data_IF_203587283652
#
_entry.id   IF_203587283652
#
_cell.length_a   1.000
_cell.length_b   1.000
_cell.length_c   1.000
_cell.angle_alpha   90.00
_cell.angle_beta   90.00
_cell.angle_gamma   90.00
#
_symmetry.space_group_name_H-M   'P 1'
#
loop_
_entity.id
_entity.type
_entity.pdbx_description
1 polymer ?
#
# COMPACT_ATOMS: atom_id res chain seq x y z
N UNK A 1 5.99 -4.14 11.26
CA UNK A 1 5.52 -2.90 9.98
C UNK A 1 6.90 -3.08 9.09
N UNK A 2 8.30 -3.09 9.65
CA UNK A 2 9.24 -2.56 8.77
C UNK A 2 9.18 -3.94 7.62
N UNK A 3 8.66 -4.97 8.16
CA UNK A 3 9.12 -6.35 6.92
C UNK A 3 7.48 -6.43 6.36
N UNK A 4 6.45 -5.32 6.55
CA UNK A 4 5.15 -5.59 5.48
C UNK A 4 5.38 -4.40 4.90
N UNK A 5 6.07 -3.54 4.90
CA UNK A 5 6.85 -2.51 3.80
C UNK A 5 7.67 -3.20 2.68
N UNK A 6 8.53 -3.73 3.04
CA UNK A 6 9.52 -4.94 2.48
C UNK A 6 8.66 -5.71 1.13
N UNK A 7 8.03 -5.87 2.07
CA UNK A 7 6.97 -7.01 1.08
C UNK A 7 5.79 -6.45 -0.09
N UNK A 8 5.74 -5.02 0.41
CA UNK A 8 4.45 -4.14 -0.80
C UNK A 8 5.77 -3.50 -1.56
N UNK A 9 7.27 -3.74 -1.44
CA UNK A 9 8.06 -3.03 -2.24
C UNK A 9 8.23 -3.68 -3.30
N UNK A 10 8.23 -5.45 -2.79
CA UNK A 10 8.99 -6.59 -3.28
C UNK A 10 8.75 -6.86 -4.62
N UNK A 11 7.21 -6.62 -5.08
CA UNK A 11 7.00 -6.81 -6.87
C UNK A 11 7.58 -5.40 -7.66
N UNK A 12 7.76 -4.69 -7.06
CA UNK A 12 8.09 -3.31 -7.97
C UNK A 12 9.63 -3.44 -8.03
N UNK A 13 10.04 -3.98 -6.58
CA UNK A 13 11.38 -4.41 -6.87
C UNK A 13 12.13 -5.79 -8.22
N UNK A 14 11.19 -6.58 -7.83
CA UNK A 14 11.60 -7.93 -8.57
C UNK A 14 10.79 -8.42 -10.00
N UNK A 15 9.64 -7.78 -10.26
CA UNK A 15 8.69 -7.96 -11.38
C UNK A 15 9.38 -6.63 -12.72
N UNK A 16 9.99 -6.19 -12.21
CA UNK A 16 10.96 -5.46 -13.70
C UNK A 16 12.19 -5.80 -13.76
N UNK A 17 12.87 -6.92 -12.91
CA UNK A 17 14.35 -7.28 -12.91
C UNK A 17 14.06 -8.09 -14.65
N UNK A 18 15.09 -7.77 -15.54
CA UNK A 18 15.21 -8.62 -16.89
C UNK A 18 15.64 -10.59 -16.07
N UNK A 19 16.02 -10.39 -15.56
CA UNK A 19 16.45 -11.89 -14.99
C UNK A 19 14.84 -12.52 -14.65
N UNK A 20 14.35 -11.94 -14.23
CA UNK A 20 12.87 -12.06 -13.49
C UNK A 20 12.12 -12.69 -14.78
N UNK A 21 12.09 -11.52 -15.51
CA UNK A 21 10.70 -11.91 -16.80
C UNK A 21 11.62 -12.38 -17.77
N UNK A 22 12.79 -12.90 -17.68
CA UNK A 22 13.19 -13.97 -18.46
C UNK A 22 12.91 -15.75 -17.76
N UNK A 23 13.01 -15.32 -16.71
CA UNK A 23 12.83 -16.64 -16.11
C UNK A 23 11.37 -17.51 -15.90
N UNK A 24 10.33 -15.98 -15.89
CA UNK A 24 9.19 -16.79 -15.45
C UNK A 24 8.52 -16.90 -17.04
N UNK A 25 9.19 -16.51 -18.19
CA UNK A 25 8.43 -16.06 -19.34
C UNK A 25 7.54 -14.81 -19.00
N UNK A 26 7.73 -13.76 -18.10
CA UNK A 26 6.58 -13.03 -17.95
C UNK A 26 6.43 -11.79 -19.05
N UNK A 27 4.94 -11.73 -19.43
CA UNK A 27 4.19 -10.79 -19.99
C UNK A 27 4.30 -9.59 -19.43
N UNK A 28 3.79 -8.12 -19.95
CA UNK A 28 3.37 -7.24 -18.98
C UNK A 28 2.11 -7.46 -18.50
N UNK A 29 1.14 -8.56 -18.52
CA UNK A 29 0.12 -8.54 -18.20
C UNK A 29 -0.03 -9.36 -17.37
N UNK A 30 0.97 -10.58 -17.06
CA UNK A 30 1.42 -11.37 -16.23
C UNK A 30 1.96 -10.73 -14.97
N UNK A 31 2.70 -9.32 -14.96
CA UNK A 31 3.39 -9.12 -13.81
C UNK A 31 2.19 -8.31 -13.08
N UNK A 32 1.46 -7.74 -14.01
CA UNK A 32 0.52 -6.94 -13.62
C UNK A 32 -0.39 -7.83 -12.64
N UNK A 33 -0.71 -9.04 -12.91
CA UNK A 33 -1.98 -10.31 -12.24
C UNK A 33 -0.66 -10.72 -10.93
N UNK A 34 0.86 -10.35 -11.11
CA UNK A 34 1.53 -10.90 -10.20
C UNK A 34 1.35 -9.99 -8.72
N UNK A 35 1.58 -8.68 -9.15
CA UNK A 35 1.45 -7.67 -7.99
C UNK A 35 -0.10 -7.82 -7.62
N UNK A 36 -1.31 -8.06 -8.19
CA UNK A 36 -2.39 -8.51 -7.96
C UNK A 36 -2.83 -9.43 -7.07
N UNK A 37 -2.26 -10.41 -7.49
CA UNK A 37 -2.18 -11.70 -6.73
C UNK A 37 -1.62 -11.62 -5.14
N UNK A 38 -0.53 -10.50 -4.63
CA UNK A 38 -0.20 -9.98 -3.50
C UNK A 38 -1.35 -9.50 -2.88
N UNK A 39 -1.93 -8.48 -3.54
CA UNK A 39 -3.03 -7.62 -2.95
C UNK A 39 -4.20 -8.65 -2.70
N UNK A 40 -4.64 -9.55 -3.41
CA UNK A 40 -5.43 -10.81 -3.63
C UNK A 40 -5.58 -11.28 -2.01
N UNK A 41 -4.11 -11.99 -1.88
CA UNK A 41 -3.78 -12.75 -0.56
C UNK A 41 -4.00 -11.53 0.73
N UNK A 42 -3.23 -10.03 0.28
CA UNK A 42 -3.96 -9.37 1.46
C UNK A 42 -5.60 -8.84 1.64
N UNK A 43 -6.25 -9.25 1.05
CA UNK A 43 -7.36 -9.09 0.73
C UNK A 43 -8.28 -9.95 1.62
N UNK A 44 -7.91 -11.44 1.47
CA UNK A 44 -8.34 -12.38 2.50
C UNK A 44 -7.72 -12.68 3.53
N UNK A 45 -6.52 -12.33 3.47
CA UNK A 45 -6.13 -11.96 5.03
C UNK A 45 -6.43 -11.22 5.80
N UNK A 46 -6.74 -9.92 5.53
CA UNK A 46 -7.24 -8.84 6.11
C UNK A 46 -8.65 -9.45 6.79
N UNK A 47 -9.41 -10.48 5.91
CA UNK A 47 -10.72 -10.64 6.59
C UNK A 47 -10.03 -11.74 7.19
N UNK A 48 -9.30 -13.09 7.56
CA UNK A 48 -9.44 -13.69 8.43
C UNK A 48 -8.29 -12.81 9.52
N UNK A 49 -7.92 -11.98 9.39
CA UNK A 49 -7.03 -11.39 10.63
C UNK A 49 -7.93 -11.08 11.73
N UNK A 50 -8.79 -10.86 11.95
CA UNK A 50 -9.72 -10.38 13.09
C UNK A 50 -9.70 -11.44 13.72
N UNK A 51 -10.57 -12.72 13.29
CA UNK A 51 -10.70 -14.08 14.05
C UNK A 51 -9.41 -14.54 14.22
N UNK A 52 -8.19 -14.40 13.09
CA UNK A 52 -6.88 -15.37 13.86
C UNK A 52 -6.45 -14.38 15.09
N UNK A 53 -6.40 -13.18 15.19
CA UNK A 53 -5.51 -12.23 16.17
C UNK A 53 -6.66 -12.59 17.52
N UNK A 54 -8.05 -12.72 17.05
CA UNK A 54 -8.63 -13.16 18.78
C UNK A 54 -8.57 -14.17 19.07
N UNK A 55 -8.57 -15.47 18.58
CA UNK A 55 -7.98 -17.03 18.66
C UNK A 55 -6.59 -16.76 19.09
N UNK A 56 -5.55 -16.57 18.82
CA UNK A 56 -4.11 -16.50 19.03
C UNK A 56 -3.64 -15.67 19.94
N UNK A 57 -4.63 -14.30 20.34
CA UNK A 57 -3.83 -12.86 20.85
C UNK A 57 -2.76 -12.42 19.51
N UNK A 58 -2.48 -11.34 20.03
CA UNK A 58 -2.23 -10.08 19.09
C UNK A 58 -0.40 -10.83 19.24
N UNK A 59 0.65 -11.06 20.16
CA UNK A 59 1.41 -11.33 20.36
C UNK A 59 1.76 -13.14 19.68
N UNK A 60 1.24 -13.65 19.51
CA UNK A 60 1.33 -15.27 19.00
C UNK A 60 0.35 -14.93 17.35
N UNK A 61 0.05 -14.58 17.51
CA UNK A 61 -0.72 -13.70 15.46
C UNK A 61 1.01 -13.20 15.12
N UNK A 62 1.35 -12.48 15.80
CA UNK A 62 2.37 -11.75 15.22
C UNK A 62 3.86 -12.62 15.01
N UNK A 63 3.82 -13.77 16.03
CA UNK A 63 4.86 -14.79 16.07
C UNK A 63 4.66 -15.52 14.30
N UNK A 64 3.95 -16.20 14.58
CA UNK A 64 3.08 -17.29 13.56
C UNK A 64 2.99 -16.44 12.27
N UNK A 65 2.65 -15.28 11.92
CA UNK A 65 2.71 -14.71 10.66
C UNK A 65 3.98 -13.93 10.63
N UNK A 66 4.80 -13.48 11.46
CA UNK A 66 6.39 -13.15 10.74
C UNK A 66 7.10 -14.83 10.61
N UNK A 67 6.99 -15.73 11.23
CA UNK A 67 7.18 -16.93 10.86
C UNK A 67 6.57 -17.67 9.35
N UNK A 68 5.53 -17.38 8.71
CA UNK A 68 5.05 -17.97 7.46
C UNK A 68 5.63 -16.97 6.84
N UNK A 69 5.64 -15.45 6.72
CA UNK A 69 6.49 -14.90 5.99
C UNK A 69 7.61 -14.98 5.67
N UNK A 70 8.32 -15.37 6.66
CA UNK A 70 10.33 -16.29 6.74
C UNK A 70 10.14 -17.43 5.81
N UNK A 71 8.86 -18.05 6.22
CA UNK A 71 8.69 -19.21 4.21
C UNK A 71 8.79 -19.01 3.34
N UNK A 72 7.56 -18.04 3.42
CA UNK A 72 7.16 -17.81 2.01
C UNK A 72 8.05 -16.32 1.19
N UNK A 73 9.17 -15.92 1.71
CA UNK A 73 10.14 -15.33 1.22
C UNK A 73 10.64 -15.99 0.13
N UNK A 74 11.60 -17.28 0.74
CA UNK A 74 12.32 -18.03 -0.03
C UNK A 74 12.03 -18.88 -0.75
N UNK A 75 10.62 -19.02 -0.74
CA UNK A 75 9.77 -19.65 -1.51
C UNK A 75 9.31 -19.14 -3.12
N UNK A 76 9.10 -17.79 -2.32
CA UNK A 76 9.38 -16.83 -4.21
C UNK A 76 10.80 -16.70 -4.34
N UNK A 77 11.57 -16.25 -3.65
CA UNK A 77 12.94 -16.37 -4.63
C UNK A 77 13.57 -17.79 -4.79
N UNK A 78 12.94 -18.96 -4.51
CA UNK A 78 13.54 -20.15 -5.15
C UNK A 78 12.35 -20.58 -6.12
N UNK A 79 11.14 -20.03 -6.41
CA UNK A 79 10.05 -20.48 -7.34
C UNK A 79 10.64 -20.83 -9.08
N UNK A 80 10.67 -21.69 -9.66
CA UNK A 80 10.67 -22.11 -10.53
C UNK A 80 9.78 -21.86 -12.03
N UNK A 81 8.75 -21.17 -11.70
CA UNK A 81 7.50 -20.99 -12.39
C UNK A 81 6.16 -19.53 -12.08
N UNK A 82 6.06 -19.28 -12.82
CA UNK A 82 5.08 -18.07 -12.50
C UNK A 82 4.03 -18.59 -11.28
N UNK A 83 3.60 -19.64 -11.72
CA UNK A 83 2.58 -20.02 -10.92
C UNK A 83 2.85 -20.31 -9.45
N UNK A 84 4.19 -20.95 -8.86
CA UNK A 84 4.61 -21.12 -7.48
C UNK A 84 5.35 -19.96 -7.21
N UNK A 85 5.54 -18.69 -7.94
CA UNK A 85 5.84 -17.22 -7.73
C UNK A 85 4.67 -16.67 -6.89
N UNK A 86 3.40 -16.53 -8.17
CA UNK A 86 1.98 -16.18 -7.57
C UNK A 86 1.31 -16.66 -6.46
N UNK A 87 1.67 -18.09 -6.20
CA UNK A 87 1.48 -19.01 -5.04
C UNK A 87 1.83 -18.56 -3.75
N UNK A 88 3.43 -18.24 -4.07
CA UNK A 88 4.66 -17.44 -3.06
C UNK A 88 3.82 -16.01 -2.09
N UNK A 89 3.35 -15.65 -3.40
CA UNK A 89 2.89 -13.66 -3.47
C UNK A 89 1.61 -13.63 -2.62
N UNK A 90 0.79 -14.73 -3.33
CA UNK A 90 -0.75 -14.93 -2.59
C UNK A 90 -0.57 -15.28 -0.82
N UNK A 91 0.50 -15.95 -0.60
CA UNK A 91 0.54 -16.58 0.81
C UNK A 91 0.92 -15.45 1.68
N UNK A 92 2.22 -14.75 1.01
CA UNK A 92 2.93 -13.55 1.59
C UNK A 92 1.70 -12.34 1.35
N UNK A 93 0.76 -12.18 1.12
CA UNK A 93 -0.09 -11.32 1.10
C UNK A 93 -0.70 -11.73 2.16
N UNK A 94 -1.29 -12.75 2.46
CA UNK A 94 -2.25 -13.52 3.26
C UNK A 94 -1.34 -13.06 4.81
N UNK A 95 -0.15 -13.55 4.87
CA UNK A 95 0.26 -14.00 6.16
C UNK A 95 0.20 -12.15 6.77
N UNK A 96 0.86 -11.25 5.58
CA UNK A 96 1.44 -10.02 6.07
C UNK A 96 0.26 -9.31 6.25
N UNK A 97 -0.79 -9.43 6.06
CA UNK A 97 -1.72 -9.01 6.18
C UNK A 97 -2.45 -9.31 8.28
N UNK A 98 -2.17 -9.89 8.42
CA UNK A 98 -2.49 -10.69 10.30
C UNK A 98 -1.31 -9.45 10.81
N UNK A 99 -0.32 -9.52 10.16
CA UNK A 99 1.04 -8.77 10.79
C UNK A 99 0.62 -6.57 10.77
N UNK A 100 0.11 -6.58 9.49
CA UNK A 100 -0.88 -4.93 9.52
C UNK A 100 -2.03 -5.20 10.91
N UNK A 101 -2.62 -5.80 10.88
CA UNK A 101 -3.42 -5.57 11.72
C UNK A 101 -3.26 -6.32 13.01
N UNK A 102 -2.62 -6.65 13.50
CA UNK A 102 -1.82 -7.74 15.27
C UNK A 102 -0.97 -6.32 15.04
N UNK A 103 -0.29 -5.32 14.36
CA UNK A 103 0.73 -4.44 14.64
C UNK A 103 -0.25 -3.53 14.74
N UNK A 104 -0.99 -2.54 14.10
CA UNK A 104 -2.07 -1.72 14.51
C UNK A 104 -2.95 -2.26 16.00
N UNK A 105 -3.47 -3.00 15.89
CA UNK A 105 -4.23 -3.37 17.30
C UNK A 105 -3.46 -3.27 18.72
N UNK A 106 -2.21 -3.72 18.25
CA UNK A 106 -1.12 -3.24 19.56
C UNK A 106 -0.85 -1.57 19.94
N UNK A 107 -0.21 -1.39 18.64
CA UNK A 107 0.17 0.15 18.86
C UNK A 107 -1.74 0.68 19.77
N UNK A 108 -2.72 0.56 19.55
CA UNK A 108 -3.47 1.24 19.73
C UNK A 108 -3.89 0.52 21.04
N UNK A 109 -3.90 -0.18 21.70
CA UNK A 109 -3.92 -0.92 23.18
C UNK A 109 -2.50 -0.26 23.98
N UNK A 110 -1.08 -0.07 23.73
CA UNK A 110 -0.21 0.36 24.61
C UNK A 110 -0.26 1.89 24.38
N UNK A 111 -0.87 2.34 23.28
CA UNK A 111 -0.62 3.81 23.66
C UNK A 111 -2.20 4.57 23.22
N UNK A 112 -2.79 4.30 24.27
CA UNK A 112 -4.42 5.11 23.70
C UNK A 112 -4.58 6.71 23.87
N UNK A 113 -3.48 7.52 23.92
CA UNK A 113 -3.40 8.59 24.24
C UNK A 113 -2.88 9.28 23.13
N UNK A 114 -1.95 8.39 22.57
CA UNK A 114 -0.98 8.66 21.30
C UNK A 114 -1.39 7.96 20.16
N UNK A 115 -2.96 7.43 20.21
CA UNK A 115 -3.03 7.06 18.26
C UNK A 115 -2.74 7.43 17.09
N UNK A 116 -3.20 8.38 17.34
CA UNK A 116 -2.76 9.34 15.80
C UNK A 116 -1.17 9.46 15.87
N UNK A 117 -0.06 10.03 16.56
CA UNK A 117 1.27 9.90 16.58
C UNK A 117 1.84 8.71 16.16
N UNK A 118 1.14 7.65 17.31
CA UNK A 118 1.73 6.34 16.72
C UNK A 118 1.35 5.49 15.27
N UNK A 119 -0.07 5.72 15.00
CA UNK A 119 -0.08 5.37 13.49
C UNK A 119 0.75 5.92 12.08
N UNK A 120 1.08 7.38 12.69
CA UNK A 120 2.05 7.69 11.83
C UNK A 120 3.51 7.40 11.48
N UNK A 121 4.03 6.94 12.61
CA UNK A 121 5.24 6.00 12.62
C UNK A 121 5.20 4.50 12.22
N UNK A 122 3.84 4.10 12.38
CA UNK A 122 4.01 2.95 11.91
C UNK A 122 3.79 2.55 10.15
N UNK A 123 2.92 3.56 10.02
CA UNK A 123 3.43 4.25 8.08
C UNK A 123 4.44 4.70 7.86
N UNK A 124 5.57 5.00 8.90
CA UNK A 124 6.94 5.60 8.57
C UNK A 124 8.17 3.80 8.38
N UNK A 125 7.51 3.27 9.26
CA UNK A 125 7.98 2.15 9.43
C UNK A 125 8.04 1.31 8.00
N UNK A 126 6.51 1.23 7.85
CA UNK A 126 6.17 0.52 6.08
C UNK A 126 7.02 0.85 5.37
N UNK A 127 7.29 2.79 5.02
CA UNK A 127 7.54 3.11 4.46
C UNK A 127 9.17 2.96 4.22
N UNK A 128 9.99 2.86 5.28
CA UNK A 128 11.13 2.65 5.26
C UNK A 128 11.31 1.02 4.77
N UNK A 129 10.67 -0.03 5.10
CA UNK A 129 10.31 -1.19 4.80
C UNK A 129 10.66 -1.52 3.34
N UNK A 130 9.29 -0.20 2.44
CA UNK A 130 9.49 -0.45 0.89
C UNK A 130 10.47 0.52 0.18
N UNK A 131 11.45 1.20 0.97
CA UNK A 131 12.90 1.90 0.62
C UNK A 131 13.76 0.50 0.75
N UNK A 132 13.83 -0.08 1.89
CA UNK A 132 14.68 -1.01 2.33
C UNK A 132 15.10 -2.15 0.66
N UNK A 133 13.78 -2.63 0.89
CA UNK A 133 13.88 -3.46 -0.54
C UNK A 133 14.17 -3.63 -1.95
N UNK A 134 14.12 -2.40 -2.48
CA UNK A 134 14.85 -1.93 -3.57
C UNK A 134 16.24 -1.30 -3.60
N UNK A 135 16.57 -0.57 -2.62
CA UNK A 135 17.81 -0.28 -2.30
C UNK A 135 19.06 -1.49 -1.49
N UNK A 136 18.21 -2.63 -1.13
CA UNK A 136 19.21 -3.35 -0.81
C UNK A 136 19.54 -4.25 -1.93
N UNK A 137 18.36 -4.33 -2.72
CA UNK A 137 18.42 -5.02 -3.99
C UNK A 137 19.54 -4.59 -4.80
N UNK A 138 19.62 -3.11 -5.18
CA UNK A 138 20.80 -2.68 -5.89
C UNK A 138 21.96 -2.33 -5.29
N UNK A 139 22.49 -2.50 -3.75
CA UNK A 139 23.80 -2.19 -3.41
C UNK A 139 23.94 -3.41 -3.37
N UNK A 140 23.12 -4.84 -2.99
CA UNK A 140 24.08 -6.22 -3.32
C UNK A 140 23.95 -6.63 -4.81
N UNK A 141 23.70 -5.98 -5.69
CA UNK A 141 23.63 -6.50 -7.00
C UNK A 141 24.69 -7.29 -7.69
N UNK A 142 25.78 -6.18 -7.32
CA UNK A 142 27.29 -6.52 -7.19
C UNK A 142 27.90 -8.04 -6.57
N UNK A 143 26.95 -8.47 -5.71
CA UNK A 143 27.73 -9.33 -4.72
C UNK A 143 26.49 -10.54 -4.71
N UNK A 144 25.64 -10.42 -4.70
CA UNK A 144 25.03 -11.47 -4.56
C UNK A 144 23.04 -11.20 -5.92
N UNK A 145 22.85 -12.02 -6.14
CA UNK A 145 21.43 -12.05 -6.54
C UNK A 145 20.40 -11.39 -5.81
N UNK A 146 19.40 -10.87 -6.57
CA UNK A 146 18.75 -10.76 -5.98
C UNK A 146 17.39 -11.18 -5.13
N UNK A 147 17.26 -12.89 -5.69
CA UNK A 147 17.05 -13.25 -4.83
C UNK A 147 17.49 -13.63 -2.99
N UNK A 148 18.76 -13.78 -3.01
CA UNK A 148 19.61 -13.47 -1.60
C UNK A 148 19.07 -12.71 -0.70
N UNK A 149 18.76 -11.35 -1.12
CA UNK A 149 18.03 -9.99 -0.76
C UNK A 149 16.88 -10.51 -0.55
N UNK A 150 16.08 -11.21 -1.20
CA UNK A 150 14.34 -11.39 -0.79
C UNK A 150 14.76 -13.07 0.28
N UNK A 151 15.55 -13.62 0.17
CA UNK A 151 15.88 -14.64 1.49
C UNK A 151 16.22 -13.65 2.52
N UNK A 152 17.05 -12.86 2.57
CA UNK A 152 17.89 -11.84 3.87
C UNK A 152 16.51 -11.14 4.44
N UNK A 153 15.25 -11.01 3.27
CA UNK A 153 13.79 -10.56 4.05
C UNK A 153 13.58 -11.48 4.74
N UNK A 154 13.34 -12.84 4.58
CA UNK A 154 12.82 -13.86 4.89
C UNK A 154 13.20 -13.99 6.55
N UNK A 155 15.21 -13.90 6.47
CA UNK A 155 16.02 -13.84 7.76
C UNK A 155 15.40 -13.40 8.54
N UNK A 156 15.14 -11.85 7.99
CA UNK A 156 14.70 -10.37 9.20
C UNK A 156 13.60 -10.82 9.39
N UNK A 157 12.92 -11.39 8.64
CA UNK A 157 11.15 -12.08 9.00
C UNK A 157 11.60 -12.92 10.34
N UNK A 158 12.20 -13.80 10.25
CA UNK A 158 12.19 -15.25 11.05
C UNK A 158 12.87 -14.47 12.80
N UNK A 159 13.80 -13.63 12.31
CA UNK A 159 14.51 -12.39 13.39
C UNK A 159 12.96 -12.08 14.65
N UNK A 160 12.71 -11.80 13.49
CA UNK A 160 11.30 -10.82 14.51
C UNK A 160 10.07 -11.56 14.62
N UNK A 161 10.15 -13.26 14.03
CA UNK A 161 9.31 -14.03 14.68
C UNK A 161 9.72 -14.67 16.15
N UNK A 162 11.05 -14.91 16.32
CA UNK A 162 11.82 -15.38 17.49
C UNK A 162 12.30 -14.22 18.52
N UNK A 163 11.91 -13.09 18.12
CA UNK A 163 12.25 -12.02 18.99
C UNK A 163 10.62 -12.01 19.49
N UNK A 164 10.01 -12.22 18.87
CA UNK A 164 8.34 -12.33 19.72
C UNK A 164 8.25 -13.76 20.43
N UNK A 165 9.07 -14.58 20.96
CA UNK A 165 9.66 -15.42 22.04
C UNK A 165 9.63 -14.72 23.44
N UNK A 166 10.55 -13.81 23.37
CA UNK A 166 11.01 -13.31 24.42
C UNK A 166 9.89 -12.61 25.63
N UNK A 167 9.96 -13.30 26.45
CA UNK A 167 8.73 -12.85 27.64
C UNK A 167 8.57 -11.29 27.78
N UNK A 168 8.36 -10.53 27.16
CA UNK A 168 7.74 -9.15 27.53
C UNK A 168 6.19 -9.05 27.99
N UNK A 169 5.66 -8.59 28.83
CA UNK A 169 4.27 -8.46 29.67
C UNK A 169 4.04 -7.41 28.82
N UNK A 170 2.90 -8.13 28.09
CA UNK A 170 1.83 -7.11 27.42
C UNK A 170 0.78 -6.99 27.94
N UNK A 171 0.29 -5.72 28.24
CA UNK A 171 -1.31 -5.17 28.76
C UNK A 171 -1.94 -6.59 28.39
N UNK A 172 -2.81 -6.94 29.58
CA UNK A 172 -4.16 -7.85 29.42
C UNK A 172 -5.26 -7.26 28.33
N UNK A 173 -5.31 -7.89 27.54
CA UNK A 173 -6.42 -7.17 26.46
C UNK A 173 -7.83 -6.99 27.60
N UNK A 174 -7.69 -5.90 26.92
CA UNK A 174 -9.03 -4.85 27.53
C UNK A 174 -10.03 -5.81 26.94
N UNK A 175 -11.16 -6.15 28.03
CA UNK A 175 -12.51 -7.15 27.52
C UNK A 175 -12.79 -6.42 26.69
N UNK A 176 -13.03 -7.42 25.67
CA UNK A 176 -13.52 -7.11 24.02
C UNK A 176 -14.85 -6.24 24.68
N UNK A 177 -15.52 -4.86 24.31
CA UNK A 177 -16.64 -4.39 23.74
C UNK A 177 -17.07 -5.37 23.06
N UNK A 178 -17.98 -5.85 22.81
CA UNK A 178 -18.21 -6.89 21.86
C UNK A 178 -18.72 -6.31 20.54
N UNK A 179 -17.85 -6.43 19.42
CA UNK A 179 -17.70 -5.41 18.51
C UNK A 179 -19.27 -6.24 17.99
N UNK A 180 -20.05 -5.46 17.54
CA UNK A 180 -21.52 -5.57 16.28
C UNK A 180 -20.15 -6.93 15.28
N UNK A 181 -20.90 -8.05 15.50
CA UNK A 181 -20.32 -8.87 13.97
C UNK A 181 -19.88 -8.01 12.74
N UNK A 182 -18.13 -8.19 11.94
CA UNK A 182 -17.96 -7.35 11.21
C UNK A 182 -18.90 -7.50 10.27
N UNK A 183 -19.92 -8.36 9.90
CA UNK A 183 -20.89 -8.56 8.68
C UNK A 183 -21.85 -7.50 8.95
N UNK A 184 -22.43 -7.57 10.08
CA UNK A 184 -23.33 -6.88 10.80
C UNK A 184 -23.21 -5.24 10.81
N UNK A 185 -21.74 -5.02 11.07
CA UNK A 185 -21.14 -4.02 11.02
C UNK A 185 -21.12 -3.03 9.71
N UNK A 186 -20.30 -3.77 8.71
CA UNK A 186 -20.34 -3.61 7.47
C UNK A 186 -21.77 -2.94 6.37
N UNK A 187 -22.97 -4.40 6.98
CA UNK A 187 -24.33 -4.24 6.23
C UNK A 187 -24.75 -2.90 6.61
N UNK A 188 -24.63 -2.35 8.20
CA UNK A 188 -24.78 -1.12 8.54
C UNK A 188 -24.67 0.45 8.01
N UNK A 189 -23.01 0.14 7.94
CA UNK A 189 -22.52 1.33 7.18
C UNK A 189 -22.67 1.28 5.43
N UNK A 190 -23.23 0.21 5.11
CA UNK A 190 -23.57 -0.03 3.42
C UNK A 190 -25.12 0.97 3.34
N UNK A 191 -25.37 1.12 4.53
CA UNK A 191 -27.37 2.18 4.33
C UNK A 191 -26.74 3.54 4.50
N UNK A 192 -25.31 4.04 4.95
CA UNK A 192 -25.41 5.45 4.55
C UNK A 192 -25.03 5.72 2.91
N UNK A 193 -25.34 6.54 3.05
CA UNK A 193 -24.98 7.03 1.48
C UNK A 193 -23.42 7.60 1.22
N UNK A 194 -22.65 7.90 2.22
CA UNK A 194 -21.76 8.26 2.41
C UNK A 194 -20.37 6.85 2.14
N UNK A 195 -21.09 5.60 2.82
CA UNK A 195 -20.26 4.95 2.57
C UNK A 195 -19.44 4.51 0.86
N UNK A 196 -20.68 4.38 0.29
CA UNK A 196 -20.17 3.95 -1.20
C UNK A 196 -18.93 4.91 -1.66
N UNK A 197 -19.35 6.11 -1.01
CA UNK A 197 -18.50 7.04 -1.71
C UNK A 197 -16.99 6.91 -1.41
N UNK A 198 -16.88 7.45 0.41
CA UNK A 198 -15.53 6.91 0.91
C UNK A 198 -14.96 5.39 0.87
N UNK A 199 -15.98 4.30 0.26
CA UNK A 199 -15.17 2.71 -0.03
C UNK A 199 -14.81 3.36 -1.63
N UNK A 200 -15.16 4.33 -2.43
CA UNK A 200 -14.45 4.53 -4.17
C UNK A 200 -13.45 5.15 -3.61
N UNK A 201 -13.32 6.06 -3.17
CA UNK A 201 -11.99 6.84 -2.58
C UNK A 201 -10.96 6.00 -2.41
N UNK A 202 -11.21 5.09 -1.05
CA UNK A 202 -10.23 4.37 -0.78
C UNK A 202 -9.48 2.83 -1.35
N UNK A 203 -10.53 2.85 -2.21
CA UNK A 203 -9.99 2.09 -3.19
C UNK A 203 -9.06 2.03 -4.65
N UNK A 204 -9.90 3.09 -4.49
CA UNK A 204 -9.02 3.81 -6.11
C UNK A 204 -7.59 4.59 -5.41
N UNK A 205 -7.29 5.25 -3.54
CA UNK A 205 -6.24 5.89 -3.65
C UNK A 205 -5.35 4.67 -3.23
N UNK A 206 -6.08 3.14 -2.65
CA UNK A 206 -5.01 2.13 -2.24
C UNK A 206 -4.60 1.48 -3.95
N UNK A 207 -5.36 1.56 -4.46
CA UNK A 207 -5.00 0.56 -5.72
C UNK A 207 -4.27 1.60 -6.97
N UNK A 208 -4.04 3.52 -6.52
CA UNK A 208 -2.90 3.70 -7.05
C UNK A 208 -1.53 3.73 -6.27
N UNK A 209 -1.75 3.90 -5.12
CA UNK A 209 -0.52 3.64 -4.28
C UNK A 209 0.03 2.35 -4.28
N UNK A 210 -0.18 1.21 -4.40
CA UNK A 210 0.17 0.06 -4.87
C UNK A 210 0.02 -0.06 -6.13
N UNK A 211 0.07 0.51 -7.50
CA UNK A 211 0.19 0.53 -8.97
C UNK A 211 1.52 1.33 -8.78
N UNK A 212 1.87 2.65 -7.98
CA UNK A 212 2.92 3.01 -8.34
C UNK A 212 4.38 2.38 -7.62
N UNK A 213 3.93 2.13 -6.60
CA UNK A 213 4.77 0.83 -5.91
C UNK A 213 5.05 -0.43 -7.28
N UNK A 214 4.56 -0.92 -7.71
CA UNK A 214 4.68 -2.37 -8.74
C UNK A 214 4.64 -1.67 -9.48
N UNK A 215 4.92 -0.72 -10.24
CA UNK A 215 5.14 -0.32 -11.46
C UNK A 215 6.48 0.39 -12.23
N UNK A 216 6.52 1.32 -11.30
CA UNK A 216 7.33 2.26 -11.16
C UNK A 216 9.01 1.78 -11.55
N UNK A 217 9.53 0.53 -11.20
CA UNK A 217 10.64 0.43 -12.18
C UNK A 217 10.53 0.08 -13.53
N UNK A 218 9.37 -1.20 -14.09
CA UNK A 218 8.72 -1.53 -14.70
C UNK A 218 8.84 -0.45 -15.71
N UNK A 219 8.07 1.23 -15.24
CA UNK A 219 8.01 2.25 -16.08
C UNK A 219 9.40 2.70 -16.60
N UNK A 220 10.09 3.13 -15.45
CA UNK A 220 11.65 3.83 -15.80
C UNK A 220 12.76 2.47 -16.54
N UNK A 221 12.80 1.24 -16.67
CA UNK A 221 13.29 0.70 -17.31
C UNK A 221 12.85 0.56 -19.09
N UNK A 222 11.09 0.57 -19.42
CA UNK A 222 10.44 0.92 -20.01
C UNK A 222 10.85 1.94 -20.75
N UNK A 223 11.63 2.91 -20.01
CA UNK A 223 12.04 4.13 -20.51
C UNK A 223 13.12 4.39 -21.55
N UNK A 224 14.23 3.44 -21.16
CA UNK A 224 15.59 3.00 -21.83
C UNK A 224 16.11 3.47 -20.44
N UNK A 225 16.00 3.10 -19.15
CA UNK A 225 17.00 3.15 -18.44
C UNK A 225 17.52 2.17 -17.71
N UNK A 226 18.72 1.86 -17.09
CA UNK A 226 18.83 0.47 -16.12
C UNK A 226 18.18 -0.19 -15.31
N UNK A 227 18.13 -0.98 -15.00
CA UNK A 227 17.78 -1.43 -14.26
C UNK A 227 17.84 -1.60 -12.82
N UNK A 228 19.11 -0.88 -12.25
CA UNK A 228 19.80 -0.08 -11.58
C UNK A 228 19.21 1.46 -10.68
N UNK A 229 19.15 1.69 -12.00
CA UNK A 229 18.11 3.23 -11.98
C UNK A 229 16.81 3.37 -12.05
N UNK A 230 16.29 2.37 -12.39
CA UNK A 230 14.95 1.76 -12.05
C UNK A 230 14.22 1.44 -10.24
N UNK A 231 15.06 1.11 -10.60
CA UNK A 231 15.05 0.34 -8.76
C UNK A 231 15.42 1.49 -7.90
N UNK A 232 16.67 2.52 -7.85
CA UNK A 232 16.73 3.45 -7.14
C UNK A 232 15.28 4.54 -7.23
N UNK A 233 14.99 4.30 -8.52
CA UNK A 233 13.98 5.54 -8.60
C UNK A 233 12.51 4.97 -7.70
N UNK A 234 12.09 3.68 -7.57
CA UNK A 234 11.13 2.80 -7.33
C UNK A 234 11.82 3.30 -5.21
N UNK A 235 12.66 3.61 -4.89
CA UNK A 235 13.41 3.78 -3.65
C UNK A 235 12.97 5.16 -3.27
N UNK A 236 13.45 6.16 -4.12
CA UNK A 236 13.03 7.50 -4.55
C UNK A 236 11.26 8.16 -3.97
N UNK A 237 10.56 6.86 -4.66
CA UNK A 237 9.17 6.91 -4.65
C UNK A 237 9.00 6.83 -2.93
N UNK A 238 9.14 5.61 -2.79
CA UNK A 238 8.74 5.83 -1.21
C UNK A 238 9.54 6.19 -0.16
N UNK A 239 10.53 6.97 -0.49
CA UNK A 239 10.73 8.57 -0.18
C UNK A 239 10.08 9.19 0.06
N UNK A 240 9.42 9.73 -1.07
CA UNK A 240 8.43 10.92 -1.40
C UNK A 240 7.22 11.01 -0.53
N UNK A 241 6.83 8.91 -0.61
CA UNK A 241 5.64 9.13 0.42
C UNK A 241 5.91 9.30 1.56
N UNK A 242 6.88 8.97 2.47
CA UNK A 242 7.25 9.32 4.16
C UNK A 242 7.42 10.87 4.22
N UNK A 243 8.07 11.24 3.00
CA UNK A 243 8.60 12.60 3.49
C UNK A 243 7.54 13.55 3.25
N UNK A 244 6.67 13.29 2.24
CA UNK A 244 5.48 14.14 2.21
C UNK A 244 4.45 13.72 3.48
N UNK A 245 4.47 12.74 4.30
CA UNK A 245 3.47 12.07 5.28
C UNK A 245 4.12 13.09 6.50
N UNK A 246 5.65 12.93 6.39
CA UNK A 246 6.45 14.00 8.11
C UNK A 246 6.12 15.20 7.84
N UNK A 247 6.51 15.84 6.99
CA UNK A 247 6.36 17.11 6.70
C UNK A 247 4.59 17.91 6.21
N UNK A 248 3.66 17.35 6.19
CA UNK A 248 2.03 17.62 5.80
C UNK A 248 1.03 17.33 6.65
N UNK A 249 1.33 16.13 7.33
CA UNK A 249 0.29 15.34 8.25
C UNK A 249 -0.61 16.27 9.18
N UNK A 250 0.39 16.78 9.60
CA UNK A 250 -0.01 18.30 10.57
C UNK A 250 -1.42 19.10 9.98
N UNK A 251 -0.90 19.84 9.29
CA UNK A 251 -1.58 20.85 8.31
C UNK A 251 -2.52 20.64 7.23
N UNK A 252 -3.33 19.46 7.12
CA UNK A 252 -4.11 18.67 6.93
C UNK A 252 -5.47 18.52 7.60
N UNK A 253 -5.23 18.71 8.41
CA UNK A 253 -6.68 18.15 10.07
C UNK A 253 -7.56 19.84 9.37
N UNK A 254 -7.02 20.88 9.31
CA UNK A 254 -7.89 21.97 8.76
C UNK A 254 -8.54 22.11 7.39
N UNK A 255 -7.95 21.77 6.70
CA UNK A 255 -8.97 21.68 5.38
C UNK A 255 -8.75 20.01 4.73
N UNK A 256 -9.58 19.20 4.85
CA UNK A 256 -8.99 17.65 4.79
C UNK A 256 -9.41 17.77 3.41
N UNK A 257 -10.87 18.06 2.94
CA UNK A 257 -11.42 17.73 1.05
C UNK A 257 -10.55 18.72 0.69
N UNK A 258 -9.96 19.54 0.84
CA UNK A 258 -9.07 20.59 -0.41
C UNK A 258 -7.75 19.99 -0.71
N UNK A 259 -7.31 19.54 0.57
CA UNK A 259 -5.84 18.62 1.09
C UNK A 259 -6.00 17.55 -0.48
N UNK A 260 -7.46 16.33 0.31
CA UNK A 260 -7.44 15.72 -0.66
C UNK A 260 -7.29 15.91 -2.36
N UNK A 261 -8.35 16.86 -2.82
CA UNK A 261 -8.51 17.46 -3.80
C UNK A 261 -7.28 17.85 -4.33
N UNK A 262 -6.67 18.45 -4.06
CA UNK A 262 -5.34 19.14 -4.20
C UNK A 262 -4.25 18.26 -4.26
N UNK A 263 -4.51 17.04 -3.66
CA UNK A 263 -2.92 15.85 -4.04
C UNK A 263 -3.58 15.32 -4.95
N UNK A 264 -4.95 15.12 -5.31
CA UNK A 264 -5.66 14.52 -6.32
C UNK A 264 -5.50 14.75 -7.41
N UNK A 265 -5.45 16.06 -8.16
CA UNK A 265 -4.90 17.24 -8.93
C UNK A 265 -3.23 16.77 -9.32
N UNK A 266 -3.10 16.87 -8.39
CA UNK A 266 -1.50 17.56 -8.49
C UNK A 266 -0.57 16.23 -8.54
N UNK A 267 -1.32 14.80 -8.36
CA UNK A 267 -0.88 13.55 -8.82
C UNK A 267 -1.44 12.97 -10.57
N UNK A 268 -2.65 13.87 -10.78
CA UNK A 268 -2.93 13.98 -12.16
C UNK A 268 -1.94 14.20 -12.95
N UNK A 269 -1.65 15.52 -12.99
CA UNK A 269 -0.52 16.61 -13.45
C UNK A 269 0.75 15.94 -13.95
N UNK A 270 1.43 15.42 -12.49
CA UNK A 270 2.69 14.88 -12.40
C UNK A 270 2.43 13.59 -13.24
N UNK A 271 1.56 13.16 -12.54
CA UNK A 271 1.35 11.91 -13.99
C UNK A 271 0.72 11.98 -15.33
N UNK A 272 0.73 12.85 -15.64
CA UNK A 272 0.19 13.18 -16.59
C UNK A 272 1.86 13.95 -17.49
N UNK A 273 2.78 14.47 -17.17
CA UNK A 273 3.56 14.99 -17.04
C UNK A 273 4.39 13.71 -17.58
N UNK A 274 4.95 12.59 -16.65
CA UNK A 274 5.42 11.34 -16.48
C UNK A 274 5.24 10.90 -18.11
N UNK A 275 3.82 10.52 -18.44
CA UNK A 275 3.32 9.87 -19.34
C UNK A 275 4.07 10.30 -20.59
N UNK A 276 3.86 11.70 -20.92
CA UNK A 276 3.99 12.23 -22.27
C UNK A 276 5.76 12.76 -22.15
N UNK A 277 5.88 12.66 -21.06
CA UNK A 277 7.28 13.50 -21.31
C UNK A 277 8.48 12.54 -21.66
N UNK A 278 9.48 12.47 -22.21
CA UNK A 278 10.28 11.56 -23.02
C UNK A 278 11.99 11.85 -22.38
N UNK A 279 12.08 12.97 -21.36
CA UNK A 279 13.31 13.44 -20.64
C UNK A 279 13.56 12.50 -19.51
N UNK A 280 14.62 11.77 -19.64
CA UNK A 280 15.56 10.85 -18.81
C UNK A 280 15.32 11.53 -17.15
N UNK A 281 15.48 12.80 -17.00
CA UNK A 281 15.01 13.75 -15.78
C UNK A 281 13.99 13.60 -15.45
N UNK A 282 12.72 14.02 -16.04
CA UNK A 282 11.55 13.69 -15.48
C UNK A 282 11.11 12.06 -15.06
N UNK A 283 11.37 10.91 -15.53
CA UNK A 283 11.23 9.98 -15.78
C UNK A 283 12.00 9.25 -14.11
N UNK A 284 13.38 9.78 -13.88
CA UNK A 284 14.01 9.66 -12.78
C UNK A 284 13.46 10.43 -11.60
N UNK A 285 12.84 11.77 -12.18
CA UNK A 285 12.25 12.47 -10.75
C UNK A 285 11.26 12.62 -10.66
N UNK A 286 10.17 12.52 -11.19
CA UNK A 286 8.84 12.09 -11.64
C UNK A 286 7.53 11.13 -10.40
N UNK A 287 8.54 10.01 -10.38
CA UNK A 287 7.79 9.21 -9.47
C UNK A 287 8.39 9.61 -7.70
N UNK A 288 8.94 9.93 -7.28
CA UNK A 288 8.99 10.96 -6.34
C UNK A 288 8.45 12.10 -6.00
N UNK A 289 8.22 12.88 -7.12
CA UNK A 289 7.16 13.65 -6.92
C UNK A 289 5.58 13.39 -6.78
N UNK A 290 5.41 12.18 -7.78
CA UNK A 290 4.40 11.12 -7.45
C UNK A 290 3.88 10.66 -6.23
N UNK A 291 5.08 10.32 -5.51
CA UNK A 291 5.17 9.38 -4.33
C UNK A 291 4.60 10.79 -3.01
N UNK A 292 5.42 12.20 -3.29
CA UNK A 292 5.18 13.24 -2.34
C UNK A 292 3.39 13.22 -2.26
N UNK A 293 2.58 13.92 -3.80
CA UNK A 293 1.71 14.33 -4.16
C UNK A 293 0.81 13.32 -3.44
N UNK A 294 0.81 11.66 -3.50
CA UNK A 294 -0.17 10.86 -3.39
C UNK A 294 -0.65 10.02 -1.63
N UNK A 295 0.65 10.60 -1.01
CA UNK A 295 0.79 10.40 0.35
C UNK A 295 -0.06 10.70 1.12
N UNK A 296 -0.77 11.66 0.83
CA UNK A 296 -2.18 11.71 1.54
C UNK A 296 -3.33 11.85 1.31
N UNK A 297 -3.48 11.23 0.10
CA UNK A 297 -4.97 10.47 -0.51
C UNK A 297 -5.55 9.78 0.71
N UNK A 298 -4.93 8.74 1.18
CA UNK A 298 -5.68 7.90 1.56
C UNK A 298 -5.74 8.31 2.93
N UNK A 299 -4.76 8.24 4.20
CA UNK A 299 -5.19 8.95 5.33
C UNK A 299 -6.39 9.98 5.68
N UNK A 300 -6.39 10.80 4.69
CA UNK A 300 -6.75 11.43 4.89
C UNK A 300 -8.63 11.20 4.40
N UNK A 301 -8.60 10.57 3.41
CA UNK A 301 -9.77 9.89 3.15
C UNK A 301 -10.27 9.18 4.29
N UNK A 302 -9.70 8.16 5.18
CA UNK A 302 -9.93 7.76 6.09
C UNK A 302 -10.48 8.28 7.60
N UNK A 303 -9.38 9.35 7.77
CA UNK A 303 -9.81 10.62 8.48
C UNK A 303 -11.19 11.48 8.57
N UNK A 304 -11.46 11.36 7.09
CA UNK A 304 -12.59 12.13 6.04
C UNK A 304 -13.73 11.00 6.75
N UNK A 305 -13.75 9.65 6.51
CA UNK A 305 -14.84 8.76 6.57
C UNK A 305 -15.27 8.50 7.70
N UNK A 306 -14.30 8.90 8.78
CA UNK A 306 -14.33 8.53 10.70
C UNK A 306 -15.03 9.83 11.29
N UNK A 307 -15.31 10.90 10.23
CA UNK A 307 -15.89 12.27 11.14
C UNK A 307 -17.32 11.90 10.15
N UNK A 308 -18.03 11.42 9.13
CA UNK A 308 -18.44 11.62 8.04
C UNK A 308 -19.48 10.08 8.84
N UNK A 309 -19.09 8.84 8.68
CA UNK A 309 -20.37 7.66 8.81
C UNK A 309 -19.96 7.29 10.73
N UNK A 310 -21.19 7.25 10.81
CA UNK A 310 -21.95 7.25 12.17
C UNK A 310 -21.21 5.39 12.51
N UNK A 311 -20.93 4.74 13.65
CA UNK A 311 -20.63 3.87 14.09
C UNK A 311 -19.57 3.58 14.77
N UNK A 312 -19.29 1.66 14.85
CA UNK A 312 -17.77 1.42 15.53
C UNK A 312 -16.34 1.97 14.27
N UNK A 313 -15.67 2.97 14.73
CA UNK A 313 -14.58 3.35 14.44
C UNK A 313 -13.88 2.14 14.09
N UNK A 314 -13.42 1.21 14.67
CA UNK A 314 -12.65 -0.15 14.58
C UNK A 314 -13.38 -0.84 13.17
N UNK A 315 -14.61 -1.44 13.33
CA UNK A 315 -15.03 -1.75 12.28
C UNK A 315 -14.88 -1.14 10.66
N UNK A 316 -15.35 -0.13 10.65
CA UNK A 316 -15.24 0.84 9.51
C UNK A 316 -13.63 0.99 9.19
N UNK A 317 -13.24 1.69 9.35
CA UNK A 317 -11.36 1.36 8.80
C UNK A 317 -10.79 0.09 8.96
N UNK A 318 -11.20 -0.69 9.42
CA UNK A 318 -10.92 -2.09 9.25
C UNK A 318 -11.56 -2.39 8.16
N UNK A 319 -12.78 -2.38 7.76
CA UNK A 319 -13.73 -2.84 6.69
C UNK A 319 -12.82 -2.05 5.04
N UNK A 320 -13.04 -0.57 5.53
CA UNK A 320 -12.22 0.13 4.52
C UNK A 320 -11.20 0.07 3.63
N UNK A 321 -9.93 -0.18 4.91
CA UNK A 321 -8.78 -0.81 4.58
C UNK A 321 -8.66 -2.40 4.15
N UNK A 322 -9.79 -2.96 4.28
CA UNK A 322 -9.98 -4.44 3.93
C UNK A 322 -10.42 -4.30 2.20
N UNK A 323 -11.10 -3.44 1.89
CA UNK A 323 -11.95 -3.35 0.62
C UNK A 323 -10.84 -2.01 -0.34
N UNK A 324 -10.08 -1.24 0.55
CA UNK A 324 -8.67 -0.80 -0.29
C UNK A 324 -7.97 -1.80 -0.90
N UNK A 325 -7.43 -3.06 -0.16
CA UNK A 325 -6.80 -3.99 -1.62
C UNK A 325 -7.70 -4.40 -2.65
N UNK A 326 -9.00 -4.25 -2.49
CA UNK A 326 -9.73 -4.82 -4.15
C UNK A 326 -8.91 -3.68 -5.20
N UNK A 327 -8.59 -2.33 -4.86
CA UNK A 327 -7.81 -1.05 -5.50
C UNK A 327 -6.48 -1.72 -5.79
N UNK A 328 -5.82 -2.11 -4.92
CA UNK A 328 -4.69 -2.92 -5.70
C UNK A 328 -4.24 -4.22 -6.16
N UNK A 329 -6.15 -4.67 -5.80
CA UNK A 329 -5.72 -5.65 -6.87
C UNK A 329 -6.19 -5.27 -8.44
N UNK A 330 -7.47 -4.59 -8.75
CA UNK A 330 -7.79 -4.36 -9.97
C UNK A 330 -6.80 -3.31 -10.50
N UNK A 331 -6.37 -2.27 -10.00
CA UNK A 331 -5.54 -1.50 -10.59
C UNK A 331 -4.38 -1.92 -11.79
N UNK A 332 -3.42 -2.63 -10.59
CA UNK A 332 -1.69 -3.03 -10.76
C UNK A 332 -2.65 -3.90 -12.37
N UNK A 333 -3.68 -5.15 -11.92
CA UNK A 333 -3.82 -5.61 -13.48
C UNK A 333 -4.49 -4.85 -14.47
N UNK A 334 -5.31 -3.93 -14.10
CA UNK A 334 -5.54 -3.44 -15.66
C UNK A 334 -4.56 -2.18 -16.14
N UNK A 335 -3.17 -1.86 -15.35
CA UNK A 335 -2.24 -1.05 -16.23
C UNK A 335 -1.55 -2.20 -16.77
N UNK A 336 -1.48 -3.48 -16.55
CA UNK A 336 -0.53 -4.21 -16.94
C UNK A 336 -1.13 -4.95 -18.70
N UNK A 337 -2.41 -5.03 -18.15
CA UNK A 337 -3.38 -6.08 -19.12
C UNK A 337 -3.30 -4.26 -20.41
N UNK A 338 -3.42 -3.23 -20.07
CA UNK A 338 -3.20 -1.89 -20.83
C UNK A 338 -2.01 -1.96 -21.66
N UNK A 339 -0.98 -2.05 -21.05
CA UNK A 339 0.52 -2.25 -20.90
C UNK A 339 0.83 -3.03 -22.25
N UNK A 340 0.22 -4.50 -22.04
CA UNK A 340 0.44 -5.32 -22.73
C UNK A 340 0.53 -5.24 -24.41
N UNK A 341 -1.00 -4.52 -24.72
CA UNK A 341 -1.67 -4.05 -26.11
C UNK A 341 -1.10 -2.80 -26.47
N UNK A 342 -0.72 -2.29 -25.78
CA UNK A 342 0.10 -0.67 -25.77
C UNK A 342 1.52 -0.17 -25.45
N UNK A 343 1.59 0.44 -23.87
CA UNK A 343 2.63 0.40 -23.59
C UNK A 343 2.80 0.89 -22.05
N UNK A 344 3.27 0.63 -21.55
CA UNK A 344 4.13 0.65 -20.05
C UNK A 344 3.41 2.43 -19.48
N UNK A 345 3.78 3.11 -20.24
CA UNK A 345 3.56 4.71 -20.07
C UNK A 345 1.61 4.97 -20.35
N UNK A 346 0.91 4.21 -21.01
CA UNK A 346 -0.21 4.05 -21.41
C UNK A 346 -1.09 3.56 -20.33
N UNK A 347 -0.57 2.63 -19.72
CA UNK A 347 -0.81 1.28 -18.71
C UNK A 347 -1.28 2.66 -17.18
N UNK A 348 -0.02 3.28 -17.43
CA UNK A 348 0.27 4.45 -16.46
C UNK A 348 -0.43 5.67 -16.07
N UNK A 349 -1.10 5.70 -17.76
CA UNK A 349 -1.89 6.63 -17.72
C UNK A 349 -3.56 6.31 -16.88
N UNK A 350 -4.40 5.37 -16.76
CA UNK A 350 -5.15 4.92 -16.12
C UNK A 350 -5.14 5.34 -14.24
N UNK A 351 -3.81 5.93 -13.92
CA UNK A 351 -3.97 6.22 -12.60
C UNK A 351 -4.12 7.94 -12.80
N UNK A 352 -3.92 8.44 -13.94
CA UNK A 352 -4.36 9.90 -13.89
C UNK A 352 -6.07 9.86 -14.29
N UNK A 353 -6.63 9.24 -14.92
CA UNK A 353 -8.35 9.16 -14.58
C UNK A 353 -8.61 8.29 -13.37
N UNK A 354 -7.84 7.59 -12.98
CA UNK A 354 -8.49 7.55 -11.17
C UNK A 354 -8.40 8.58 -10.10
N UNK A 355 -6.99 9.44 -10.56
CA UNK A 355 -7.17 10.63 -9.63
C UNK A 355 -8.10 11.44 -9.92
N UNK A 356 -8.57 11.79 -11.40
CA UNK A 356 -9.27 12.73 -11.87
C UNK A 356 -10.88 12.26 -11.21
N UNK A 357 -11.10 10.85 -10.92
CA UNK A 357 -12.76 10.54 -10.13
C UNK A 357 -12.16 10.81 -8.94
N UNK A 358 -11.17 10.98 -8.18
CA UNK A 358 -10.85 11.08 -6.96
C UNK A 358 -11.02 12.59 -6.06
N UNK A 359 -10.38 13.65 -7.49
CA UNK A 359 -10.87 14.71 -7.26
C UNK A 359 -11.85 15.39 -7.11
N UNK A 360 -13.34 14.49 -8.25
CA UNK A 360 -14.64 14.84 -8.85
C UNK A 360 -15.05 14.44 -7.08
N UNK A 361 -14.98 13.46 -6.70
CA UNK A 361 -15.56 12.69 -5.77
C UNK A 361 -15.48 13.67 -4.33
N UNK A 362 -14.61 13.68 -4.36
CA UNK A 362 -13.94 14.60 -2.84
C UNK A 362 -14.88 16.21 -2.74
N UNK A 363 -15.25 16.64 -4.46
CA UNK A 363 -15.90 18.02 -4.33
C UNK A 363 -17.48 17.77 -4.38
N UNK A 364 -17.80 16.38 -4.68
CA UNK A 364 -18.91 16.36 -4.00
C UNK A 364 -19.17 15.98 -2.67
N UNK A 365 -18.13 15.81 -2.10
CA UNK A 365 -18.41 15.74 -0.29
C UNK A 365 -18.08 16.72 0.50
N UNK A 366 -17.79 17.98 -0.17
CA UNK A 366 -17.90 19.09 -0.02
C UNK A 366 -19.20 19.43 0.52
N UNK A 367 -19.62 20.19 1.61
CA UNK A 367 -21.34 20.67 1.65
C UNK A 367 -21.56 22.02 1.13
N UNK A 368 -20.36 22.42 0.37
CA UNK A 368 -20.63 23.76 -0.31
C UNK A 368 -20.03 23.23 -1.54
N UNK A 369 -20.82 22.82 -2.76
CA UNK A 369 -21.18 23.49 -3.69
C UNK A 369 -21.13 24.40 -4.11
N UNK A 370 -21.93 25.70 -3.10
CA UNK A 370 -22.02 27.10 -2.98
C UNK A 370 -21.00 27.94 -2.31
N UNK A 371 -20.21 28.13 -3.38
CA UNK A 371 -19.30 29.59 -3.17
C UNK A 371 -20.42 29.93 -3.00
N UNK A 372 -20.55 30.97 -1.69
CA UNK A 372 -20.71 32.23 -1.37
C UNK A 372 -20.08 33.20 -1.95
N UNK A 373 -20.68 34.10 -2.66
CA UNK A 373 -19.83 35.46 -3.09
C UNK A 373 -19.69 36.02 -1.76
N UNK A 374 -18.57 36.42 -1.32
CA UNK A 374 -18.17 37.25 -0.93
C UNK A 374 -19.20 38.51 -0.76
N UNK A 375 -19.71 38.47 0.29
CA UNK A 375 -20.44 39.66 0.81
C UNK A 375 -19.32 40.95 1.01
N UNK A 376 -18.46 41.79 -0.03
CA UNK A 376 -18.31 42.98 0.06
C UNK A 376 -19.15 44.19 1.19
N UNK A 377 -18.67 44.18 2.19
CA UNK A 377 -19.22 45.52 2.76
C UNK A 377 -18.40 45.96 3.76
#
# INVERSE_FOLDING_TARGET
MFVFGMILGLPGTVLGLPETVQQFGLTLADRGLLISTLFTGLLFGSLLSGPFVDALGQRASLIVSSALVALCLPMFATASSAVLAASALFALGLASASINTASNALSSELFPGERGRRMNGIAIMVGLGGIAMPTATVLASHLVSWRAVVVGGGVLSALVALSGLIPIALPQRSSRVKGSDPITALRQFAKQPAFALFLLLIMLGGGNEASMAGWTSSFVSASGLSSSVATWVLSSHWLGLILSRALFSNRVDRAKEIAVERSAVLSALVLLVLVVSPSPVVVMFGPFVVGMCIALVMPTCLALAGERIQGNAGALFGGLLTLAQIGGMVLPAAIGLVAQYTSVRLGLALLIGSYGVIAWLVRRLSPDGVRQPTKAG
#
